data_IF_735351241338
#
_entry.id   IF_735351241338
#
_cell.length_a   1.000
_cell.length_b   1.000
_cell.length_c   1.000
_cell.angle_alpha   90.00
_cell.angle_beta   90.00
_cell.angle_gamma   90.00
#
_symmetry.space_group_name_H-M   'P 1'
#
loop_
_entity.id
_entity.type
_entity.pdbx_description
1 polymer ?
#
# COMPACT_ATOMS: atom_id res chain seq x y z
N UNK A 1 5.31 -17.39 3.48
CA UNK A 1 5.42 -16.48 4.40
C UNK A 1 6.06 -16.30 5.42
N UNK A 2 5.84 -17.55 6.63
CA UNK A 2 7.11 -16.98 7.89
C UNK A 2 8.30 -17.14 7.34
N UNK A 3 9.04 -17.66 6.54
CA UNK A 3 10.59 -16.99 6.54
C UNK A 3 10.33 -15.08 6.10
N UNK A 4 9.68 -15.06 5.51
CA UNK A 4 10.00 -13.41 5.09
C UNK A 4 9.18 -12.69 6.21
N UNK A 5 7.65 -13.09 6.99
CA UNK A 5 7.79 -12.58 8.60
C UNK A 5 8.84 -12.39 9.20
N UNK A 6 9.95 -13.71 9.40
CA UNK A 6 11.17 -13.60 10.30
C UNK A 6 11.66 -12.00 9.67
N UNK A 7 12.48 -12.71 8.82
CA UNK A 7 13.16 -11.69 8.02
C UNK A 7 13.01 -10.41 8.04
N UNK A 8 11.66 -9.46 7.99
CA UNK A 8 11.38 -8.55 8.23
C UNK A 8 11.19 -8.57 9.39
N UNK A 9 10.99 -9.10 10.26
CA UNK A 9 11.05 -8.38 11.91
C UNK A 9 12.27 -8.54 12.37
N UNK A 10 13.32 -9.51 11.93
CA UNK A 10 14.88 -9.21 12.40
C UNK A 10 15.90 -8.47 11.70
N UNK A 11 15.99 -8.55 10.54
CA UNK A 11 16.51 -7.53 9.43
C UNK A 11 16.03 -6.42 8.28
N UNK A 12 14.65 -5.85 8.95
CA UNK A 12 14.23 -4.10 8.25
C UNK A 12 15.18 -3.42 7.76
N UNK A 13 16.10 -3.33 8.97
CA UNK A 13 17.18 -2.04 8.52
C UNK A 13 18.36 -2.16 7.83
N UNK A 14 18.31 -3.80 7.50
CA UNK A 14 19.14 -4.09 6.45
C UNK A 14 18.80 -4.49 4.92
N UNK A 15 17.30 -4.32 5.11
CA UNK A 15 16.60 -4.73 3.81
C UNK A 15 16.75 -3.12 2.74
N UNK A 16 17.54 -3.35 1.40
CA UNK A 16 17.60 -2.46 0.27
C UNK A 16 16.76 -2.33 -0.69
N UNK A 17 17.01 -3.88 -0.98
CA UNK A 17 16.42 -4.17 -2.92
C UNK A 17 14.66 -4.78 -2.54
N UNK A 18 14.78 -5.33 -1.80
CA UNK A 18 14.25 -6.53 -1.46
C UNK A 18 12.52 -6.47 -0.61
N UNK A 19 12.18 -4.58 -0.91
CA UNK A 19 10.69 -4.91 -0.44
C UNK A 19 9.69 -4.63 -1.55
N UNK A 20 9.89 -4.85 -2.91
CA UNK A 20 9.00 -5.38 -3.64
C UNK A 20 9.03 -7.07 -3.75
N UNK A 21 9.75 -7.61 -3.62
CA UNK A 21 9.52 -8.77 -3.71
C UNK A 21 8.65 -9.50 -2.53
N UNK A 22 9.05 -8.90 -1.08
CA UNK A 22 8.46 -8.93 0.37
C UNK A 22 6.77 -8.98 0.22
N UNK A 23 6.17 -8.07 -0.69
CA UNK A 23 5.02 -7.18 -0.60
C UNK A 23 4.43 -8.19 -1.67
N UNK A 24 4.87 -8.74 -3.19
CA UNK A 24 4.52 -9.91 -3.77
C UNK A 24 4.42 -10.81 -3.21
N UNK A 25 5.27 -11.31 -2.08
CA UNK A 25 4.64 -12.80 -1.43
C UNK A 25 4.34 -12.95 -0.03
N UNK A 26 3.61 -11.57 0.23
CA UNK A 26 2.40 -11.00 1.05
C UNK A 26 1.24 -11.17 0.26
N UNK A 27 1.31 -10.23 -1.22
CA UNK A 27 -0.01 -10.31 -1.74
C UNK A 27 -0.06 -11.57 -1.95
N UNK A 28 -0.06 -12.56 -2.89
CA UNK A 28 0.15 -13.72 -2.59
C UNK A 28 -0.66 -14.60 -1.88
N UNK A 29 0.11 -14.31 -0.56
CA UNK A 29 -0.25 -14.95 0.69
C UNK A 29 -2.14 -13.93 1.14
N UNK A 30 -2.11 -12.96 0.60
CA UNK A 30 -3.08 -12.20 0.77
C UNK A 30 -4.53 -12.59 0.69
N UNK A 31 -4.64 -13.14 -0.27
CA UNK A 31 -5.70 -14.42 -1.00
C UNK A 31 -6.00 -15.79 -0.96
N UNK A 32 -5.00 -15.92 0.18
CA UNK A 32 -4.56 -17.79 0.69
C UNK A 32 -6.24 -18.16 1.27
N UNK A 33 -6.69 -19.14 1.59
CA UNK A 33 -7.65 -19.53 2.92
C UNK A 33 -7.23 -20.07 4.29
N UNK A 34 -6.31 -20.06 4.46
CA UNK A 34 -5.78 -20.31 5.66
C UNK A 34 -5.73 -19.52 6.34
N UNK A 35 -6.14 -19.17 7.42
CA UNK A 35 -6.27 -17.93 8.30
C UNK A 35 -5.10 -17.31 8.78
N UNK A 36 -4.20 -18.96 9.38
CA UNK A 36 -2.29 -18.67 10.22
C UNK A 36 -1.66 -18.08 8.84
N UNK A 37 -2.01 -18.15 7.83
CA UNK A 37 -1.32 -17.80 6.77
C UNK A 37 -1.95 -16.16 6.60
N UNK A 38 -2.82 -15.81 5.81
CA UNK A 38 -3.22 -14.77 5.80
C UNK A 38 -3.19 -13.33 7.00
N UNK A 39 -2.95 -14.37 8.24
CA UNK A 39 -2.71 -13.31 9.53
C UNK A 39 -1.73 -12.77 9.63
N UNK A 40 -0.61 -13.94 9.50
CA UNK A 40 0.82 -13.65 9.62
C UNK A 40 1.06 -12.64 8.56
N UNK A 41 0.79 -12.72 7.21
CA UNK A 41 1.14 -11.81 6.14
C UNK A 41 0.52 -10.39 6.68
N UNK A 42 -0.71 -10.34 6.71
CA UNK A 42 -1.25 -9.30 7.46
C UNK A 42 -0.67 -8.42 8.56
N UNK A 43 -0.44 -9.37 9.53
CA UNK A 43 0.43 -8.52 10.70
C UNK A 43 1.09 -8.27 10.57
N UNK A 44 2.47 -8.37 9.31
CA UNK A 44 3.81 -8.20 9.40
C UNK A 44 3.63 -6.92 8.19
N UNK A 45 2.48 -7.04 7.26
CA UNK A 45 2.20 -5.70 6.08
C UNK A 45 1.75 -4.47 6.85
N UNK A 46 0.65 -4.90 8.07
CA UNK A 46 0.43 -3.71 9.00
C UNK A 46 1.50 -3.24 10.14
N UNK A 47 2.01 -4.26 10.38
CA UNK A 47 3.91 -3.29 11.05
C UNK A 47 4.84 -2.44 9.78
N UNK A 48 4.68 -2.79 8.92
CA UNK A 48 5.73 -2.39 7.97
C UNK A 48 5.24 -1.12 7.72
N UNK A 49 3.96 -0.54 7.09
CA UNK A 49 3.08 0.55 7.17
C UNK A 49 3.01 1.59 8.16
N UNK A 50 2.94 0.60 9.86
CA UNK A 50 2.47 1.50 10.37
C UNK A 50 3.83 1.69 11.39
N UNK A 51 4.88 1.26 11.55
CA UNK A 51 6.33 1.35 12.41
C UNK A 51 7.42 1.80 10.96
N UNK A 52 7.83 1.07 10.02
CA UNK A 52 8.65 0.80 8.90
C UNK A 52 8.75 2.16 8.16
N UNK A 53 7.05 2.25 7.82
CA UNK A 53 7.08 3.61 6.78
C UNK A 53 7.74 4.79 7.91
N UNK A 54 7.26 5.46 8.65
CA UNK A 54 7.51 6.56 10.03
C UNK A 54 9.37 5.95 10.14
N UNK A 55 10.05 5.63 9.86
CA UNK A 55 11.43 5.40 10.25
C UNK A 55 12.30 5.20 8.93
N UNK A 56 11.75 4.73 7.66
CA UNK A 56 12.96 4.86 6.85
C UNK A 56 11.96 3.79 5.47
N UNK A 57 10.82 5.21 5.26
CA UNK A 57 10.36 4.69 4.05
C UNK A 57 11.00 5.03 2.44
N UNK A 58 11.81 6.12 2.91
CA UNK A 58 12.91 6.45 1.68
C UNK A 58 13.64 5.16 1.20
N UNK A 59 13.70 3.82 1.75
CA UNK A 59 14.33 2.54 1.29
C UNK A 59 13.12 2.06 0.87
N UNK A 60 12.14 1.92 0.92
CA UNK A 60 10.85 1.20 0.68
C UNK A 60 10.14 1.84 -0.30
N UNK A 61 10.15 3.54 -0.83
CA UNK A 61 9.52 4.46 -1.53
C UNK A 61 9.13 3.22 -3.34
N UNK A 62 9.99 2.20 -3.45
CA UNK A 62 9.96 1.90 -4.83
C UNK A 62 8.90 0.54 -4.50
N UNK A 63 8.51 0.30 -3.52
CA UNK A 63 7.59 -0.95 -3.01
C UNK A 63 6.20 -0.12 -2.94
N UNK A 64 5.94 1.15 -3.02
CA UNK A 64 5.11 1.43 -2.29
C UNK A 64 3.77 1.11 -2.87
N UNK A 65 3.32 0.65 -4.42
CA UNK A 65 2.71 0.72 -5.16
C UNK A 65 2.44 -1.21 -4.94
N UNK A 66 3.41 -2.12 -4.66
CA UNK A 66 3.43 -3.56 -4.55
C UNK A 66 2.56 -3.43 -3.01
N UNK A 67 3.05 -2.45 -1.72
CA UNK A 67 2.06 -2.18 -0.35
C UNK A 67 0.82 -2.10 -0.65
N UNK A 68 0.72 -0.78 -1.83
CA UNK A 68 -0.34 -0.51 -2.10
C UNK A 68 -1.63 -2.05 -2.24
N UNK A 69 -1.40 -2.56 -3.08
CA UNK A 69 -1.72 -3.37 -4.09
C UNK A 69 -2.07 -5.05 -3.07
N UNK A 70 -0.73 -5.12 -2.23
CA UNK A 70 -1.17 -6.26 -1.25
C UNK A 70 -2.02 -5.67 -0.54
N UNK A 71 -2.48 -4.86 0.29
CA UNK A 71 -3.49 -3.87 1.06
C UNK A 71 -4.44 -4.14 0.71
N UNK A 72 -4.84 -3.97 -0.96
CA UNK A 72 -5.93 -4.30 -1.84
C UNK A 72 -6.66 -5.73 -1.95
N UNK A 73 -5.59 -6.91 -2.09
CA UNK A 73 -5.98 -7.89 -1.69
C UNK A 73 -6.38 -8.67 -0.20
N UNK A 74 -6.18 -8.38 0.45
CA UNK A 74 -6.05 -8.59 1.98
C UNK A 74 -7.73 -7.93 2.37
N UNK A 75 -7.97 -6.28 1.35
CA UNK A 75 -9.30 -6.18 1.37
C UNK A 75 -10.70 -6.97 0.86
N UNK A 76 -9.93 -7.38 0.13
CA UNK A 76 -11.11 -8.55 -1.14
C UNK A 76 -10.98 -9.65 -1.08
N UNK A 77 -10.37 -10.32 -0.41
CA UNK A 77 -10.15 -11.07 0.62
C UNK A 77 -12.03 -11.61 1.48
N UNK A 78 -12.91 -12.13 1.25
CA UNK A 78 -13.88 -12.33 1.30
C UNK A 78 -14.01 -13.33 2.66
N UNK A 79 -13.39 -14.04 2.49
CA UNK A 79 -13.08 -14.97 4.12
C UNK A 79 -12.59 -14.42 5.46
N UNK A 80 -12.04 -12.85 5.39
CA UNK A 80 -11.94 -12.29 6.59
C UNK A 80 -12.56 -11.28 6.50
N UNK A 81 -13.74 -10.62 6.96
CA UNK A 81 -13.88 -9.15 6.78
C UNK A 81 -13.30 -8.28 7.89
N UNK A 82 -12.68 -8.52 8.99
CA UNK A 82 -11.98 -8.17 9.95
C UNK A 82 -10.77 -7.05 9.25
N UNK A 83 -9.94 -8.19 8.85
CA UNK A 83 -8.68 -8.29 7.85
C UNK A 83 -8.86 -7.30 7.04
N UNK A 84 -9.91 -7.29 6.11
CA UNK A 84 -10.41 -6.80 4.88
C UNK A 84 -10.38 -4.95 5.18
N UNK A 85 -11.48 -4.83 6.61
CA UNK A 85 -11.84 -3.35 7.47
C UNK A 85 -10.62 -2.92 7.48
N UNK A 86 -9.77 -3.47 7.96
CA UNK A 86 -8.09 -3.12 8.96
C UNK A 86 -7.51 -2.66 7.74
N UNK A 87 -7.06 -3.57 6.24
CA UNK A 87 -6.79 -3.13 4.97
C UNK A 87 -6.79 -2.00 4.57
N UNK A 88 -8.58 -1.65 4.37
CA UNK A 88 -9.01 -0.06 4.22
C UNK A 88 -8.32 0.63 4.89
N UNK A 89 -8.18 0.75 6.34
CA UNK A 89 -7.33 1.81 7.64
C UNK A 89 -5.99 1.98 6.92
N UNK A 90 -4.79 0.91 6.64
CA UNK A 90 -3.76 0.99 6.45
C UNK A 90 -3.83 1.54 5.24
N UNK A 91 -4.44 1.46 4.30
CA UNK A 91 -4.40 2.01 2.56
C UNK A 91 -4.87 3.40 3.50
N UNK A 92 -5.36 3.58 3.80
CA UNK A 92 -5.61 5.54 4.53
C UNK A 92 -4.34 5.74 5.05
N UNK A 93 -3.53 4.84 5.95
CA UNK A 93 -2.65 5.47 6.37
C UNK A 93 -0.89 5.57 5.18
N UNK A 94 -1.13 5.04 4.26
CA UNK A 94 -0.66 5.12 3.01
C UNK A 94 -0.68 6.46 2.26
N UNK A 95 -2.01 6.90 2.46
CA UNK A 95 -2.37 8.77 1.78
C UNK A 95 -1.72 9.69 2.94
N UNK A 96 -1.33 9.51 4.13
CA UNK A 96 -0.59 9.73 4.80
C UNK A 96 0.25 10.34 4.77
N UNK A 97 1.55 8.82 4.25
CA UNK A 97 3.06 8.90 3.65
C UNK A 97 2.95 9.74 2.74
N UNK A 98 1.90 9.34 1.75
CA UNK A 98 2.10 10.33 0.36
C UNK A 98 2.13 11.97 0.39
N UNK A 99 1.23 12.13 1.27
CA UNK A 99 1.08 13.96 1.30
C UNK A 99 2.48 14.30 2.59
N UNK A 100 3.50 13.68 3.56
CA UNK A 100 4.34 14.00 4.20
C UNK A 100 5.49 13.97 3.30
N UNK A 101 5.43 13.00 2.51
CA UNK A 101 7.04 13.05 1.96
C UNK A 101 6.95 13.17 0.20
N UNK A 102 5.97 13.93 -0.57
CA UNK A 102 5.66 13.87 -1.81
C UNK A 102 7.54 13.99 -2.63
N UNK A 103 8.55 14.57 -1.93
CA UNK A 103 9.31 14.58 -2.68
C UNK A 103 10.14 13.56 -2.81
N UNK A 104 10.11 12.67 -2.25
CA UNK A 104 10.35 11.07 -2.22
C UNK A 104 9.79 10.34 -3.50
N UNK A 105 8.41 10.68 -3.62
CA UNK A 105 7.96 10.27 -4.98
C UNK A 105 8.33 10.94 -6.81
N UNK A 106 8.65 12.28 -5.96
CA UNK A 106 9.17 13.18 -7.01
C UNK A 106 10.58 12.86 -7.53
N UNK A 107 11.38 12.48 -6.88
CA UNK A 107 12.81 12.39 -6.67
C UNK A 107 13.16 10.93 -7.53
N UNK A 108 13.04 9.91 -6.19
CA UNK A 108 13.57 8.66 -6.72
C UNK A 108 13.23 8.18 -8.10
N UNK A 109 13.70 8.97 -9.36
CA UNK A 109 13.95 8.44 -10.64
C UNK A 109 14.51 7.23 -11.03
N UNK A 110 14.85 6.28 -10.10
CA UNK A 110 15.39 5.22 -10.75
C UNK A 110 14.57 3.86 -11.18
N UNK A 111 13.11 3.68 -11.10
CA UNK A 111 12.47 3.00 -12.40
C UNK A 111 13.07 2.83 -13.35
N UNK A 112 13.87 1.70 -14.16
CA UNK A 112 14.08 1.34 -15.66
C UNK A 112 13.07 1.81 -16.60
N UNK A 113 11.37 1.84 -16.71
CA UNK A 113 10.53 2.50 -16.90
C UNK A 113 9.65 4.10 -17.24
N UNK A 114 10.78 4.65 -16.61
CA UNK A 114 9.96 6.28 -16.01
C UNK A 114 10.67 7.58 -16.90
N UNK A 115 10.99 7.33 -18.36
CA UNK A 115 12.02 8.01 -18.62
C UNK A 115 10.62 8.94 -19.22
N UNK A 116 9.15 8.58 -19.51
CA UNK A 116 8.36 9.13 -19.85
C UNK A 116 6.91 10.10 -18.77
N UNK A 117 7.73 9.96 -18.11
CA UNK A 117 6.45 11.00 -16.89
C UNK A 117 7.11 11.97 -16.26
N UNK A 118 6.94 13.04 -16.67
CA UNK A 118 7.59 14.32 -15.98
C UNK A 118 7.70 14.06 -14.71
N UNK A 119 8.66 15.34 -14.04
CA UNK A 119 8.96 15.19 -12.47
C UNK A 119 7.43 15.69 -11.75
N UNK A 120 6.56 16.56 -12.59
CA UNK A 120 5.42 17.29 -11.40
C UNK A 120 4.49 15.99 -12.02
N UNK A 121 4.53 15.16 -12.58
CA UNK A 121 3.75 14.08 -12.73
C UNK A 121 3.66 12.63 -11.56
N UNK A 122 5.09 12.63 -10.90
CA UNK A 122 5.17 11.51 -10.32
C UNK A 122 4.78 11.19 -9.19
N UNK A 123 4.49 12.52 -8.27
CA UNK A 123 3.77 12.19 -6.89
C UNK A 123 2.29 11.43 -7.58
N UNK A 124 1.56 11.93 -8.59
CA UNK A 124 0.48 11.38 -8.91
C UNK A 124 0.42 10.43 -9.58
N UNK A 125 1.22 9.78 -10.64
CA UNK A 125 1.19 8.67 -11.05
C UNK A 125 2.23 7.43 -9.89
N UNK A 126 2.86 7.71 -8.86
CA UNK A 126 3.50 6.53 -8.29
C UNK A 126 2.67 6.74 -6.98
N UNK A 127 2.74 7.78 -6.14
CA UNK A 127 1.75 8.06 -5.17
C UNK A 127 0.16 8.17 -4.83
N UNK A 128 -0.46 9.12 -5.42
CA UNK A 128 -2.11 9.03 -5.55
C UNK A 128 -2.83 8.14 -6.18
N UNK A 129 -2.34 7.97 -7.72
CA UNK A 129 -3.21 6.97 -8.64
C UNK A 129 -3.33 6.12 -8.54
N UNK A 130 -2.70 5.20 -7.73
CA UNK A 130 -2.17 3.70 -7.55
C UNK A 130 -3.09 3.58 -5.97
N UNK A 131 -3.02 4.49 -5.20
CA UNK A 131 -3.67 4.29 -3.60
C UNK A 131 -5.32 4.45 -4.14
N UNK A 132 -5.64 5.55 -4.77
CA UNK A 132 -7.19 6.22 -5.51
C UNK A 132 -7.59 4.64 -6.42
N UNK A 133 -6.68 4.43 -7.24
CA UNK A 133 -6.72 3.23 -8.02
C UNK A 133 -7.40 1.58 -7.06
N UNK A 134 -6.37 1.55 -6.34
CA UNK A 134 -6.70 0.38 -5.59
C UNK A 134 -8.15 0.55 -4.57
N UNK A 135 -8.28 1.76 -4.12
CA UNK A 135 -10.02 1.96 -3.48
C UNK A 135 -10.80 1.62 -4.53
N UNK A 136 -10.74 2.09 -5.78
CA UNK A 136 -11.89 1.79 -7.09
C UNK A 136 -11.83 0.26 -7.27
N UNK A 137 -10.69 -0.23 -7.14
CA UNK A 137 -10.97 -2.02 -7.49
C UNK A 137 -11.76 -2.50 -6.40
N UNK A 138 -11.53 -1.91 -4.81
CA UNK A 138 -12.04 -2.70 -4.12
C UNK A 138 -13.70 -2.35 -3.89
N UNK A 139 -13.98 -1.16 -4.19
CA UNK A 139 -15.34 -0.62 -4.30
C UNK A 139 -16.33 -1.39 -5.52
N UNK A 140 -15.31 -2.03 -6.23
CA UNK A 140 -16.05 -3.10 -7.42
C UNK A 140 -15.73 -4.40 -7.08
N UNK A 141 -15.18 -4.71 -6.36
CA UNK A 141 -14.82 -6.60 -6.25
C UNK A 141 -15.38 -6.65 -4.86
N UNK A 142 -15.41 -6.32 -3.90
CA UNK A 142 -15.63 -6.48 -2.69
C UNK A 142 -17.38 -6.86 -2.36
N UNK A 143 -17.56 -7.31 -0.96
CA UNK A 143 -18.80 -7.18 -0.35
C UNK A 143 -19.53 -5.73 -0.04
N UNK A 144 -20.80 -5.62 0.31
CA UNK A 144 -21.42 -4.27 0.55
C UNK A 144 -20.64 -3.44 1.44
N UNK A 145 -20.42 -3.93 2.48
CA UNK A 145 -20.09 -3.39 4.03
C UNK A 145 -18.10 -3.06 3.51
N UNK A 146 -17.77 -3.64 2.87
CA UNK A 146 -16.45 -3.65 2.47
C UNK A 146 -16.33 -2.18 1.47
N UNK A 147 -17.16 -2.70 0.62
CA UNK A 147 -17.23 -1.34 -0.41
C UNK A 147 -17.71 0.23 -0.07
N UNK A 148 -18.68 -0.01 0.68
CA UNK A 148 -19.16 1.49 1.62
C UNK A 148 -18.52 1.86 2.27
N UNK A 149 -17.35 1.20 3.00
CA UNK A 149 -16.53 1.44 3.80
C UNK A 149 -14.66 2.15 2.89
N UNK A 150 -14.21 0.93 1.81
CA UNK A 150 -13.82 1.70 0.63
C UNK A 150 -14.02 2.83 -0.05
N UNK A 151 -15.17 3.46 -0.14
CA UNK A 151 -15.49 4.73 -0.82
C UNK A 151 -15.59 5.72 0.29
N UNK A 152 -16.52 5.19 1.39
CA UNK A 152 -16.08 6.19 2.49
C UNK A 152 -14.74 6.57 2.53
N UNK A 153 -13.31 6.24 2.68
CA UNK A 153 -11.75 6.53 2.90
C UNK A 153 -11.52 6.88 1.49
N UNK A 154 -12.02 6.88 0.30
CA UNK A 154 -11.43 6.86 -1.15
C UNK A 154 -12.08 8.30 -1.08
N UNK A 155 -13.02 9.01 -0.20
CA UNK A 155 -13.39 10.37 -0.54
C UNK A 155 -13.04 11.11 0.41
N UNK A 156 -12.61 10.52 1.80
CA UNK A 156 -12.36 11.17 3.02
C UNK A 156 -10.73 11.57 1.96
N UNK A 157 -9.81 10.59 1.41
CA UNK A 157 -8.72 10.79 0.99
C UNK A 157 -8.97 12.24 -0.38
N UNK A 158 -9.92 12.04 -0.96
CA UNK A 158 -10.02 13.30 -1.39
C UNK A 158 -10.18 14.48 -1.23
N UNK A 159 -10.94 14.26 -0.09
CA UNK A 159 -11.61 16.03 0.80
C UNK A 159 -10.28 16.32 1.10
N UNK A 160 -9.52 15.84 2.22
CA UNK A 160 -8.57 15.59 2.86
C UNK A 160 -7.07 16.13 1.94
N UNK A 161 -6.68 15.59 0.78
CA UNK A 161 -5.65 16.08 0.17
C UNK A 161 -5.74 16.31 -1.11
N UNK A 162 -6.80 16.73 -2.03
CA UNK A 162 -7.15 16.76 -3.32
C UNK A 162 -6.72 18.15 -3.53
N UNK A 163 -6.38 19.33 -2.72
CA UNK A 163 -5.67 20.09 -3.03
C UNK A 163 -3.94 20.00 -3.39
N UNK A 164 -3.77 19.15 -2.82
CA UNK A 164 -2.38 18.31 -3.25
C UNK A 164 -2.18 17.62 -4.71
N UNK A 165 -3.03 17.60 -5.40
CA UNK A 165 -3.18 16.80 -6.74
C UNK A 165 -3.01 18.53 -7.49
N UNK A 166 -1.77 17.58 -8.03
CA UNK A 166 -1.45 18.59 -9.40
C UNK A 166 -2.97 19.14 -10.72
N UNK A 167 -2.59 20.14 -10.66
CA UNK A 167 -3.66 20.44 -11.98
C UNK A 167 -3.43 20.06 -12.85
N UNK A 168 -3.85 19.37 -13.90
CA UNK A 168 -3.78 19.01 -15.09
C UNK A 168 -4.92 19.34 -16.39
#
# INVERSE_FOLDING_TARGET
>A
VRCIAQMVNSQAKNIKSGWKNIFSVFHLAASDQEEAIVELAFQTTGKIISELYDKQFASMIDSFQDAVKCLSEFACNARFPDTSMEAIRLVRSCAHSVSLTPHLFAEHGTMENDISVSEDDRVWVRGWFPLLFSLSCVVNRCKLDVRTRALTVLFEIIKTYGESFSSH
#
